data_IF_972272921209
#
_entry.id   IF_972272921209
#
_cell.length_a   1.000
_cell.length_b   1.000
_cell.length_c   1.000
_cell.angle_alpha   90.00
_cell.angle_beta   90.00
_cell.angle_gamma   90.00
#
_symmetry.space_group_name_H-M   'P 1'
#
loop_
_entity.id
_entity.type
_entity.pdbx_description
1 polymer ?
#
# COMPACT_ATOMS: atom_id res chain seq x y z
N UNK A 1 -2.00 -5.61 -9.64
CA UNK A 1 -0.71 -6.67 -9.31
C UNK A 1 -0.78 -8.08 -10.35
N UNK A 2 -2.47 -8.67 -9.90
CA UNK A 2 -3.06 -9.86 -9.98
C UNK A 2 -3.30 -9.96 -11.96
N UNK A 3 -3.69 -8.93 -12.40
CA UNK A 3 -4.39 -8.73 -13.55
C UNK A 3 -3.27 -8.47 -14.69
N UNK A 4 -1.93 -7.66 -14.14
CA UNK A 4 -0.51 -7.68 -15.16
C UNK A 4 -0.38 -9.05 -15.36
N UNK A 5 -0.19 -10.36 -14.30
CA UNK A 5 0.06 -11.58 -14.55
C UNK A 5 -0.76 -12.19 -14.96
N UNK A 6 -2.00 -12.11 -15.29
CA UNK A 6 -2.65 -12.86 -16.18
C UNK A 6 -2.76 -12.51 -17.58
N UNK A 7 -2.71 -10.81 -18.08
CA UNK A 7 -2.57 -10.67 -19.17
C UNK A 7 -1.37 -10.46 -19.77
N UNK A 8 -0.06 -11.15 -19.45
CA UNK A 8 1.46 -11.07 -19.98
C UNK A 8 2.23 -12.08 -19.41
N UNK A 9 2.22 -13.24 -20.56
CA UNK A 9 3.45 -14.49 -19.97
C UNK A 9 4.25 -14.03 -19.73
N UNK A 10 5.76 -13.19 -20.47
CA UNK A 10 6.41 -12.98 -20.57
C UNK A 10 6.90 -11.88 -18.88
N UNK A 11 5.86 -11.29 -18.51
CA UNK A 11 5.84 -10.40 -16.76
C UNK A 11 5.86 -11.49 -16.09
N UNK A 12 4.89 -12.71 -16.21
CA UNK A 12 5.11 -13.76 -15.40
C UNK A 12 6.40 -14.35 -15.25
N UNK A 13 6.91 -14.77 -16.55
CA UNK A 13 7.86 -15.13 -16.36
C UNK A 13 9.72 -14.43 -15.62
N UNK A 14 9.38 -13.28 -16.02
CA UNK A 14 9.91 -12.40 -15.23
C UNK A 14 9.98 -12.12 -13.91
N UNK A 15 8.93 -12.37 -12.91
CA UNK A 15 8.25 -12.53 -11.94
C UNK A 15 9.00 -13.58 -11.07
N UNK A 16 8.73 -14.90 -11.80
CA UNK A 16 9.17 -15.97 -11.39
C UNK A 16 10.81 -16.04 -11.57
N UNK A 17 11.32 -15.56 -12.25
CA UNK A 17 12.83 -15.30 -12.30
C UNK A 17 13.62 -14.36 -11.20
N UNK A 18 12.65 -13.02 -10.96
CA UNK A 18 12.75 -12.32 -10.15
C UNK A 18 12.79 -12.63 -8.63
N UNK A 19 11.91 -13.29 -8.50
CA UNK A 19 11.67 -14.38 -7.19
C UNK A 19 12.20 -15.54 -6.86
N UNK A 20 13.42 -15.89 -7.85
CA UNK A 20 14.34 -16.92 -7.77
C UNK A 20 15.41 -16.37 -7.39
N UNK A 21 15.64 -15.15 -7.02
CA UNK A 21 17.19 -14.42 -6.92
C UNK A 21 17.39 -14.51 -5.04
N UNK A 22 17.92 -15.12 -5.15
CA UNK A 22 18.77 -14.98 -3.46
C UNK A 22 18.98 -13.78 -2.84
N UNK A 23 18.69 -12.65 -3.34
CA UNK A 23 18.32 -10.84 -2.81
C UNK A 23 16.99 -10.82 -2.26
N UNK A 24 16.23 -11.67 -3.09
CA UNK A 24 14.46 -12.00 -2.62
C UNK A 24 14.55 -12.12 -0.83
N UNK A 25 15.59 -13.21 -0.10
CA UNK A 25 15.40 -13.55 0.53
C UNK A 25 13.94 -14.66 0.83
N UNK A 26 13.42 -15.30 -0.68
CA UNK A 26 12.59 -16.14 -0.78
C UNK A 26 10.99 -15.50 -0.22
N UNK A 27 10.91 -13.94 -0.44
CA UNK A 27 9.71 -13.53 0.09
C UNK A 27 9.35 -13.36 -1.46
N UNK A 28 7.73 -12.79 -1.44
CA UNK A 28 7.24 -13.04 -2.66
C UNK A 28 7.09 -10.88 -3.01
N UNK A 29 7.23 -10.51 -3.99
CA UNK A 29 7.31 -9.10 -4.49
C UNK A 29 6.37 -8.51 -3.58
N UNK A 30 5.24 -9.19 -3.37
CA UNK A 30 3.63 -8.41 -2.57
C UNK A 30 4.56 -8.10 -1.20
N UNK A 31 5.30 -9.22 -0.43
CA UNK A 31 5.98 -9.58 0.72
C UNK A 31 7.09 -8.00 0.99
N UNK A 32 7.76 -8.23 -0.34
CA UNK A 32 8.67 -7.06 -0.28
C UNK A 32 8.09 -5.54 -0.39
N UNK A 33 6.36 -5.41 -1.03
CA UNK A 33 5.60 -4.07 -0.88
C UNK A 33 5.40 -4.07 0.62
N UNK A 34 4.59 -4.95 0.77
CA UNK A 34 4.15 -4.72 2.08
C UNK A 34 5.39 -4.28 3.41
N UNK A 35 6.71 -4.09 3.42
CA UNK A 35 7.55 -4.20 4.04
C UNK A 35 8.10 -3.00 4.85
N UNK A 36 7.80 -1.74 3.82
CA UNK A 36 7.59 -0.40 4.74
C UNK A 36 6.43 -0.37 5.16
N UNK A 37 5.68 -0.70 5.47
CA UNK A 37 4.30 -0.30 6.36
C UNK A 37 4.37 -1.28 7.64
N UNK A 38 4.86 -2.72 6.91
CA UNK A 38 5.06 -3.43 8.65
C UNK A 38 5.73 -3.25 9.16
N UNK A 39 6.98 -2.44 8.67
CA UNK A 39 7.93 -2.04 9.48
C UNK A 39 7.96 -0.71 10.30
N UNK A 40 7.03 0.21 10.00
CA UNK A 40 6.22 1.50 10.45
C UNK A 40 5.63 1.28 11.79
N UNK A 41 4.67 -0.02 11.37
CA UNK A 41 3.83 -0.39 12.65
C UNK A 41 4.68 -1.43 13.61
N UNK A 42 5.64 -1.97 13.25
CA UNK A 42 6.71 -2.70 14.11
C UNK A 42 7.81 -1.64 15.24
N UNK A 43 7.56 -0.39 15.07
CA UNK A 43 8.08 0.87 15.46
C UNK A 43 7.59 1.09 16.79
N UNK A 44 6.35 1.19 16.81
CA UNK A 44 5.02 1.69 17.82
C UNK A 44 5.30 0.31 18.93
N UNK A 45 5.36 -0.93 18.46
CA UNK A 45 5.09 -1.70 19.22
C UNK A 45 6.23 -1.95 19.79
N UNK A 46 7.74 -1.53 19.23
CA UNK A 46 9.30 -2.09 20.21
C UNK A 46 9.26 -0.65 20.85
N UNK A 47 8.46 0.16 20.57
CA UNK A 47 9.03 1.54 21.34
C UNK A 47 7.96 1.57 22.75
N UNK A 48 6.55 0.67 22.73
CA UNK A 48 5.98 0.15 23.17
C UNK A 48 6.83 -0.51 24.92
N UNK A 49 7.23 -1.68 24.03
CA UNK A 49 8.25 -2.99 24.90
C UNK A 49 9.16 -1.91 25.35
N UNK A 50 9.93 -1.00 24.58
CA UNK A 50 11.31 -0.29 25.90
C UNK A 50 10.68 0.77 26.65
N UNK A 51 9.60 1.61 26.57
CA UNK A 51 8.56 2.03 27.49
C UNK A 51 8.22 0.89 28.63
N UNK A 52 7.86 -0.27 28.63
CA UNK A 52 8.04 -0.65 30.15
C UNK A 52 9.48 -0.90 31.13
N UNK A 53 10.19 -1.25 30.51
CA UNK A 53 11.36 -1.10 31.31
C UNK A 53 12.34 0.00 31.39
N UNK A 54 11.61 1.41 31.13
CA UNK A 54 12.28 2.71 31.25
C UNK A 54 12.01 2.88 32.56
N UNK A 55 12.79 3.04 33.45
CA UNK A 55 12.65 3.81 34.68
C UNK A 55 12.29 5.10 34.94
N UNK A 56 13.30 5.92 34.16
CA UNK A 56 13.02 7.36 34.77
C UNK A 56 12.15 7.71 33.42
N UNK A 57 11.31 9.00 34.11
CA UNK A 57 10.31 9.84 33.61
C UNK A 57 10.54 10.34 32.76
N UNK A 58 11.68 11.63 32.27
CA UNK A 58 12.26 11.73 31.05
C UNK A 58 12.08 11.17 30.00
N UNK A 59 12.80 10.11 30.24
CA UNK A 59 13.33 9.32 28.77
C UNK A 59 11.73 8.22 28.48
N UNK A 60 11.05 8.35 29.93
CA UNK A 60 9.52 7.46 29.35
C UNK A 60 8.80 8.58 28.38
N UNK A 61 8.60 9.77 28.83
CA UNK A 61 8.16 10.69 28.17
C UNK A 61 8.62 11.37 26.79
N UNK A 62 9.91 11.39 26.34
CA UNK A 62 10.69 10.94 25.07
C UNK A 62 9.66 9.68 24.83
N UNK A 63 9.68 8.84 25.05
CA UNK A 63 9.90 7.45 24.44
C UNK A 63 8.07 7.38 23.75
N UNK A 64 7.56 8.24 24.96
CA UNK A 64 5.66 8.05 24.27
C UNK A 64 5.49 9.19 23.43
N UNK A 65 5.82 10.38 23.36
CA UNK A 65 6.20 11.09 22.31
C UNK A 65 6.88 10.18 21.02
N UNK A 66 7.19 9.42 21.02
CA UNK A 66 8.27 9.11 20.09
C UNK A 66 6.95 7.59 19.49
N UNK A 67 6.09 6.93 20.14
CA UNK A 67 5.19 6.22 20.15
C UNK A 67 4.09 7.10 19.22
N UNK A 68 3.74 8.45 19.16
CA UNK A 68 2.57 9.04 19.14
C UNK A 68 3.06 9.43 17.63
N UNK A 69 4.32 9.53 17.47
CA UNK A 69 4.55 10.35 16.34
C UNK A 69 4.72 9.26 15.64
N UNK A 70 5.56 7.48 15.73
CA UNK A 70 5.35 6.69 14.71
C UNK A 70 3.90 6.25 14.69
N UNK A 71 2.71 6.12 15.26
CA UNK A 71 1.37 5.97 14.84
C UNK A 71 0.76 6.97 14.39
N UNK A 72 1.11 8.40 14.30
CA UNK A 72 0.56 9.28 13.58
C UNK A 72 1.25 8.95 11.93
N UNK A 73 2.60 9.08 12.06
CA UNK A 73 3.11 8.34 10.44
C UNK A 73 2.69 7.05 9.90
N UNK A 74 1.95 6.32 10.58
CA UNK A 74 1.54 5.11 9.98
C UNK A 74 -0.06 5.29 9.87
N UNK A 75 -0.79 6.11 10.18
CA UNK A 75 -1.89 6.88 9.96
C UNK A 75 -2.23 6.85 9.24
N UNK A 76 -1.21 8.60 8.76
CA UNK A 76 -1.13 9.42 7.74
C UNK A 76 -0.99 8.35 6.49
N UNK A 77 0.26 7.09 6.45
CA UNK A 77 0.24 6.47 5.05
C UNK A 77 -1.17 5.83 4.84
N UNK A 78 -1.26 5.25 6.07
CA UNK A 78 -2.55 4.50 5.65
C UNK A 78 -4.06 5.16 5.25
N UNK A 79 -4.12 6.52 5.39
CA UNK A 79 -4.97 7.24 5.04
C UNK A 79 -4.84 7.86 3.51
N UNK A 80 -3.74 8.11 3.62
CA UNK A 80 -3.06 8.42 2.04
C UNK A 80 -3.14 6.93 0.99
N UNK A 81 -2.72 6.06 1.33
CA UNK A 81 -2.92 4.90 0.39
C UNK A 81 -4.95 4.35 0.36
N UNK A 82 -5.31 4.70 1.45
CA UNK A 82 -6.86 4.59 1.24
C UNK A 82 -7.63 5.73 0.37
N UNK A 83 -7.07 6.76 0.67
CA UNK A 83 -7.63 8.04 -0.11
C UNK A 83 -7.04 7.60 -2.37
N UNK A 84 -5.79 6.93 -2.04
CA UNK A 84 -4.88 6.66 -3.57
C UNK A 84 -6.12 5.97 -4.18
N UNK A 85 -6.93 4.90 -3.40
CA UNK A 85 -7.40 3.70 -3.95
C UNK A 85 -8.74 3.69 -4.01
N UNK A 86 -9.64 4.98 -2.86
CA UNK A 86 -10.82 5.43 -3.71
C UNK A 86 -10.85 6.44 -4.95
N UNK A 87 -9.72 7.20 -4.87
CA UNK A 87 -9.53 7.93 -6.44
C UNK A 87 -9.60 6.94 -7.71
N UNK A 88 -8.98 5.93 -7.64
CA UNK A 88 -9.09 4.88 -8.28
C UNK A 88 -10.08 4.24 -8.93
N UNK A 89 -10.96 3.84 -7.89
CA UNK A 89 -12.26 3.57 -7.99
C UNK A 89 -13.36 4.76 -8.27
N UNK A 90 -13.14 5.60 -7.84
CA UNK A 90 -13.73 7.02 -8.82
C UNK A 90 -13.62 7.12 -10.44
N UNK A 91 -12.18 7.33 -10.60
CA UNK A 91 -11.88 7.12 -11.94
C UNK A 91 -11.98 5.91 -13.01
N UNK A 92 -12.28 4.92 -12.09
CA UNK A 92 -12.44 3.87 -12.94
C UNK A 92 -14.10 3.73 -13.21
N UNK A 93 -15.27 4.26 -12.15
CA UNK A 93 -16.66 4.61 -12.59
C UNK A 93 -16.50 5.70 -13.36
N UNK A 94 -15.84 6.24 -13.38
CA UNK A 94 -15.66 7.71 -14.17
C UNK A 94 -15.57 7.52 -15.77
N UNK A 95 -14.90 6.39 -16.30
CA UNK A 95 -14.33 6.09 -17.67
C UNK A 95 -15.81 5.23 -17.76
N UNK A 96 -16.05 4.53 -17.02
CA UNK A 96 -17.34 3.16 -17.63
C UNK A 96 -18.55 4.46 -18.14
N UNK A 97 -18.68 5.54 -17.26
CA UNK A 97 -20.01 6.49 -17.20
C UNK A 97 -19.42 7.29 -18.74
N UNK A 98 -18.30 7.50 -19.09
CA UNK A 98 -17.99 8.28 -20.23
C UNK A 98 -18.00 7.08 -21.20
N UNK A 99 -17.77 6.23 -21.31
CA UNK A 99 -17.80 5.04 -22.40
C UNK A 99 -19.30 5.16 -22.58
N UNK A 100 -20.02 4.68 -21.50
CA UNK A 100 -21.30 4.76 -21.99
C UNK A 100 -21.85 6.08 -22.45
N UNK A 101 -21.67 6.92 -21.94
CA UNK A 101 -22.06 8.48 -22.62
C UNK A 101 -22.03 8.39 -23.94
N UNK A 102 -20.74 7.57 -24.27
CA UNK A 102 -20.20 8.05 -26.01
C UNK A 102 -20.36 6.70 -26.60
N UNK A 103 -21.31 5.95 -26.13
CA UNK A 103 -22.36 5.07 -26.96
C UNK A 103 -23.45 5.42 -27.30
N UNK A 104 -23.75 6.49 -26.30
CA UNK A 104 -25.92 6.66 -25.97
C UNK A 104 -24.97 7.87 -27.69
N UNK A 105 -24.44 8.84 -27.63
CA UNK A 105 -23.92 9.72 -28.72
C UNK A 105 -24.19 8.97 -30.05
N UNK A 106 -23.58 8.02 -29.74
CA UNK A 106 -22.99 7.65 -31.37
C UNK A 106 -24.60 6.92 -32.05
N UNK A 107 -25.32 6.49 -31.29
CA UNK A 107 -26.94 5.90 -31.70
C UNK A 107 -27.59 7.32 -31.67
N UNK A 108 -27.53 8.46 -31.27
CA UNK A 108 -28.11 9.41 -31.68
C UNK A 108 -27.67 10.14 -33.06
N UNK A 109 -26.59 9.31 -33.84
CA UNK A 109 -25.63 10.24 -34.97
C UNK A 109 -26.26 8.80 -36.47
N UNK A 110 -26.64 7.73 -35.67
CA UNK A 110 -27.05 6.82 -36.75
C UNK A 110 -29.05 6.82 -36.90
N UNK A 111 -29.78 7.67 -36.15
CA UNK A 111 -30.80 7.75 -36.66
C UNK A 111 -31.17 9.41 -37.47
#
# INVERSE_FOLDING_TARGET
>A
MKNCQEENVSFREFMTWAESQDAMKRQRLLDVLAHPMQRLTRYSLLLKAVLKYTIEDIKRDIIQDMIARSEEAARDVDETLKNHDSQNELNQTLKELSFSGKLRSDNKKNK
#
